data_IF_000942377737
#
_entry.id   IF_000942377737
#
_cell.length_a   1.000
_cell.length_b   1.000
_cell.length_c   1.000
_cell.angle_alpha   90.00
_cell.angle_beta   90.00
_cell.angle_gamma   90.00
#
_symmetry.space_group_name_H-M   'P 1'
#
loop_
_entity.id
_entity.type
_entity.pdbx_description
1 polymer ?
#
# COMPACT_ATOMS: atom_id res chain seq x y z
N UNK A 1 7.10 7.23 -34.20
CA UNK A 1 7.72 6.70 -33.58
C UNK A 1 6.61 6.83 -32.18
N UNK A 2 6.68 5.47 -31.67
CA UNK A 2 5.50 5.17 -30.04
C UNK A 2 6.62 6.07 -29.34
N UNK A 3 5.92 7.01 -28.82
CA UNK A 3 7.08 7.93 -27.55
C UNK A 3 6.84 6.89 -26.64
N UNK A 4 7.82 6.68 -26.33
CA UNK A 4 8.32 5.50 -24.87
C UNK A 4 7.89 6.17 -23.60
N UNK A 5 6.86 5.61 -23.02
CA UNK A 5 6.40 5.75 -21.85
C UNK A 5 7.75 6.32 -20.36
N UNK A 6 7.48 7.09 -19.88
CA UNK A 6 8.45 6.83 -18.68
C UNK A 6 8.16 6.09 -17.55
N UNK A 7 8.82 5.95 -16.62
CA UNK A 7 8.32 5.28 -15.15
C UNK A 7 7.52 6.19 -14.56
N UNK A 8 7.68 7.52 -14.41
CA UNK A 8 7.07 8.46 -13.82
C UNK A 8 5.87 8.47 -14.25
N UNK A 9 5.49 9.05 -15.53
CA UNK A 9 4.14 8.89 -16.69
C UNK A 9 3.03 7.67 -16.64
N UNK A 10 4.03 6.65 -16.15
CA UNK A 10 3.21 5.54 -15.78
C UNK A 10 2.74 5.60 -14.63
N UNK A 11 3.32 5.85 -13.59
CA UNK A 11 2.64 5.95 -12.52
C UNK A 11 2.33 7.03 -11.83
N UNK A 12 2.01 8.28 -12.95
CA UNK A 12 1.03 9.30 -12.88
C UNK A 12 -0.58 8.76 -13.20
N UNK A 13 -0.46 8.12 -14.08
CA UNK A 13 -1.93 7.82 -14.41
C UNK A 13 -2.34 6.99 -13.59
N UNK A 14 -3.63 6.77 -13.08
CA UNK A 14 -4.16 6.23 -12.24
C UNK A 14 -4.88 4.80 -12.84
N UNK A 15 -4.57 3.30 -12.52
CA UNK A 15 -4.89 2.08 -12.52
C UNK A 15 -6.35 1.96 -12.01
N UNK A 16 -7.14 0.65 -12.64
CA UNK A 16 -8.18 -0.08 -11.48
C UNK A 16 -8.72 0.48 -10.45
N UNK A 17 -7.69 0.34 -9.64
CA UNK A 17 -7.82 0.81 -8.32
C UNK A 17 -8.46 2.22 -7.96
N UNK A 18 -7.17 3.40 -8.53
CA UNK A 18 -7.21 4.41 -8.07
C UNK A 18 -7.89 5.60 -8.97
N UNK A 19 -8.55 4.97 -10.01
CA UNK A 19 -9.24 5.83 -10.88
C UNK A 19 -10.44 6.08 -9.50
N UNK A 20 -10.69 7.72 -9.76
CA UNK A 20 -11.88 8.08 -9.15
C UNK A 20 -13.17 8.52 -9.91
N UNK A 21 -13.22 8.40 -11.02
CA UNK A 21 -14.84 8.42 -12.08
C UNK A 21 -15.10 9.18 -11.56
N UNK A 22 -15.99 9.45 -11.72
CA UNK A 22 -16.84 10.89 -11.61
C UNK A 22 -16.50 12.25 -10.58
N UNK A 23 -15.53 11.57 -9.60
CA UNK A 23 -14.90 12.34 -8.10
C UNK A 23 -13.89 13.03 -9.13
N UNK A 24 -13.53 12.46 -9.98
CA UNK A 24 -11.90 13.12 -10.28
C UNK A 24 -11.85 14.97 -10.40
N UNK A 25 -12.70 15.21 -11.08
CA UNK A 25 -12.76 16.95 -10.18
C UNK A 25 -12.16 17.59 -8.74
N UNK A 26 -13.09 16.54 -7.67
CA UNK A 26 -12.79 16.77 -6.27
C UNK A 26 -11.72 17.24 -5.99
N UNK A 27 -10.39 15.62 -6.70
CA UNK A 27 -9.36 14.89 -6.30
C UNK A 27 -8.30 16.22 -6.57
N UNK A 28 -8.93 16.22 -8.17
CA UNK A 28 -7.90 17.85 -8.61
C UNK A 28 -8.04 18.94 -7.85
N UNK A 29 -8.39 19.56 -7.32
CA UNK A 29 -8.88 20.25 -6.49
C UNK A 29 -8.10 20.37 -5.11
N UNK A 30 -7.71 19.05 -4.56
CA UNK A 30 -7.04 19.15 -3.17
C UNK A 30 -6.06 19.14 -3.57
N UNK A 31 -5.37 20.18 -1.99
CA UNK A 31 -3.84 20.28 -2.32
C UNK A 31 -2.95 19.78 -2.77
N UNK A 32 -1.55 20.12 -2.98
CA UNK A 32 -0.50 18.92 -3.41
C UNK A 32 0.00 18.57 -2.62
N UNK A 33 -0.02 19.50 -1.49
CA UNK A 33 1.38 18.99 -0.61
C UNK A 33 0.64 17.67 0.05
N UNK A 34 1.87 16.36 0.22
CA UNK A 34 2.08 15.14 0.66
C UNK A 34 1.31 15.57 2.43
N UNK A 35 2.07 16.06 2.97
CA UNK A 35 1.54 15.88 4.32
C UNK A 35 -0.11 16.36 4.53
N UNK A 36 -0.23 17.03 3.60
CA UNK A 36 -1.81 17.47 3.53
C UNK A 36 -2.94 16.51 2.98
N UNK A 37 -1.97 16.16 2.22
CA UNK A 37 -2.99 14.82 1.61
C UNK A 37 -2.99 13.53 2.69
N UNK A 38 -1.56 13.50 3.49
CA UNK A 38 -2.06 13.11 4.74
C UNK A 38 -2.90 12.55 5.41
N UNK A 39 -3.04 14.02 6.19
CA UNK A 39 -3.88 14.59 6.99
C UNK A 39 -5.03 13.82 6.46
N UNK A 40 -5.58 14.39 4.82
CA UNK A 40 -6.78 14.41 4.58
C UNK A 40 -7.57 12.35 4.65
N UNK A 41 -6.68 11.90 4.32
CA UNK A 41 -6.56 10.83 4.33
C UNK A 41 -6.64 10.00 5.67
N UNK A 42 -6.17 10.85 6.79
CA UNK A 42 -6.11 10.02 7.89
C UNK A 42 -7.63 10.88 8.42
N UNK A 43 -8.03 11.57 8.10
CA UNK A 43 -9.36 12.27 8.51
C UNK A 43 -10.44 11.71 7.90
N UNK A 44 -10.52 10.76 6.66
CA UNK A 44 -11.56 10.40 5.89
C UNK A 44 -11.82 8.50 6.63
N UNK A 45 -10.64 7.56 6.66
CA UNK A 45 -10.45 6.46 6.53
C UNK A 45 -9.82 6.24 8.38
N UNK A 46 -10.69 5.35 8.70
CA UNK A 46 -10.15 4.63 9.91
C UNK A 46 -9.71 2.81 9.63
N UNK A 47 -8.22 2.93 10.52
CA UNK A 47 -8.35 1.29 10.20
C UNK A 47 -8.73 0.53 10.83
N UNK A 48 -9.10 -0.80 10.40
CA UNK A 48 -10.32 -1.84 11.08
C UNK A 48 -9.49 -2.33 12.09
N UNK A 49 -8.45 -2.32 12.54
CA UNK A 49 -7.75 -3.13 13.50
C UNK A 49 -6.97 -1.85 14.63
N UNK A 50 -7.09 -0.96 14.54
CA UNK A 50 -7.22 0.41 15.22
C UNK A 50 -8.13 1.18 15.78
N UNK A 51 -9.52 0.70 15.27
CA UNK A 51 -11.00 1.29 15.71
C UNK A 51 -11.27 1.23 17.00
N UNK A 52 -10.87 0.58 17.86
CA UNK A 52 -11.56 0.04 19.22
C UNK A 52 -10.37 1.06 20.04
N UNK A 53 -9.04 0.88 19.29
CA UNK A 53 -8.47 2.03 20.21
C UNK A 53 -8.54 3.43 19.82
N UNK A 54 -9.04 3.26 19.26
CA UNK A 54 -9.68 5.49 18.86
C UNK A 54 -10.94 5.45 20.03
N UNK A 55 -11.66 4.36 20.48
CA UNK A 55 -12.61 4.19 21.00
C UNK A 55 -13.77 4.15 20.23
N UNK A 56 -14.01 3.34 19.04
CA UNK A 56 -15.31 3.11 18.90
C UNK A 56 -15.42 1.77 18.56
N UNK A 57 -16.60 1.24 18.24
CA UNK A 57 -16.98 -0.60 18.03
C UNK A 57 -17.74 -0.34 16.28
N UNK A 58 -17.09 -1.30 15.86
CA UNK A 58 -17.21 -1.25 14.37
C UNK A 58 -19.24 -2.04 13.97
N UNK A 59 -19.99 -1.96 13.54
CA UNK A 59 -20.90 -3.19 13.39
C UNK A 59 -19.96 -3.87 12.28
N UNK A 60 -20.75 -5.49 12.47
CA UNK A 60 -20.51 -6.25 10.52
C UNK A 60 -20.64 -5.31 9.65
N UNK A 61 -21.72 -4.61 9.58
CA UNK A 61 -21.84 -4.32 8.61
C UNK A 61 -20.76 -2.82 7.90
N UNK A 62 -20.75 -2.34 8.83
CA UNK A 62 -19.60 -1.35 8.37
C UNK A 62 -18.11 -1.81 8.56
N UNK A 63 -17.76 -3.28 9.04
CA UNK A 63 -16.41 -3.94 8.56
C UNK A 63 -16.57 -4.56 6.97
N UNK A 64 -17.42 -4.87 6.68
CA UNK A 64 -17.31 -5.18 5.11
C UNK A 64 -16.66 -4.37 4.31
N UNK A 65 -16.52 -3.17 4.39
CA UNK A 65 -16.28 -1.53 3.73
C UNK A 65 -14.37 -1.95 3.35
N UNK A 66 -13.76 -2.66 4.21
CA UNK A 66 -12.75 -2.70 3.44
C UNK A 66 -12.48 -3.92 2.21
N UNK A 67 -13.94 -4.67 2.19
CA UNK A 67 -13.74 -5.45 1.00
C UNK A 67 -13.90 -4.34 -0.26
N UNK A 68 -14.38 -2.95 -0.23
CA UNK A 68 -14.34 -2.08 -1.32
C UNK A 68 -13.00 -2.07 -2.46
N UNK A 69 -12.81 -2.42 -3.47
CA UNK A 69 -11.66 -2.31 -4.41
C UNK A 69 -11.10 -1.03 -4.56
N UNK A 70 -12.15 -0.53 -5.39
CA UNK A 70 -11.77 0.64 -5.95
C UNK A 70 -12.23 2.18 -5.37
N UNK A 71 -11.41 2.96 -5.54
CA UNK A 71 -11.10 4.32 -5.20
C UNK A 71 -12.71 4.84 -5.55
N UNK A 72 -13.52 4.27 -6.55
CA UNK A 72 -14.92 4.97 -7.06
C UNK A 72 -15.84 4.45 -5.78
N UNK A 73 -15.78 3.08 -5.57
CA UNK A 73 -16.64 2.75 -4.51
C UNK A 73 -16.01 2.90 -3.26
N UNK A 74 -14.79 3.41 -3.05
CA UNK A 74 -14.57 4.05 -1.27
C UNK A 74 -15.29 5.54 -1.29
N UNK A 75 -14.99 6.75 -2.59
CA UNK A 75 -15.61 7.60 -2.42
C UNK A 75 -17.12 7.76 -2.19
N UNK A 76 -18.11 6.51 -3.51
CA UNK A 76 -19.56 6.59 -2.85
C UNK A 76 -19.80 6.12 -1.84
N UNK A 77 -19.08 5.49 -0.71
CA UNK A 77 -19.68 5.15 0.76
C UNK A 77 -19.06 6.72 1.87
N UNK A 78 -17.77 6.46 1.04
CA UNK A 78 -17.59 7.86 2.23
C UNK A 78 -18.30 8.91 1.98
N UNK A 79 -19.57 9.49 0.96
CA UNK A 79 -20.60 10.16 0.64
C UNK A 79 -21.57 9.76 1.12
N UNK A 80 -22.29 8.16 1.03
CA UNK A 80 -23.03 7.93 1.69
C UNK A 80 -23.05 7.98 3.41
N UNK A 81 -21.83 7.89 3.78
CA UNK A 81 -21.69 8.17 5.27
C UNK A 81 -21.80 9.62 5.65
N UNK A 82 -20.96 10.46 5.27
CA UNK A 82 -21.02 12.36 5.44
C UNK A 82 -20.80 12.93 4.03
N UNK A 83 -21.41 13.52 3.89
CA UNK A 83 -21.58 14.67 2.43
C UNK A 83 -20.38 16.01 2.61
N UNK A 84 -20.08 15.92 3.67
CA UNK A 84 -19.04 17.36 3.62
C UNK A 84 -17.89 17.50 2.83
N UNK A 85 -17.02 18.01 2.29
CA UNK A 85 -16.35 18.25 1.32
C UNK A 85 -14.75 17.06 1.94
N UNK A 86 -13.92 16.69 1.34
CA UNK A 86 -13.25 15.53 1.14
C UNK A 86 -12.07 16.23 2.31
N UNK A 87 -11.75 17.53 2.41
CA UNK A 87 -10.74 18.59 3.44
C UNK A 87 -11.73 18.59 5.16
N UNK A 88 -12.90 18.47 4.80
CA UNK A 88 -13.21 18.09 6.25
C UNK A 88 -13.02 16.47 7.09
N UNK A 89 -12.44 16.46 8.22
CA UNK A 89 -12.22 15.33 9.24
C UNK A 89 -13.56 14.98 9.23
N UNK A 90 -13.84 13.40 9.01
CA UNK A 90 -14.37 12.82 9.23
C UNK A 90 -15.06 12.97 11.15
N UNK A 91 -15.87 12.68 11.92
CA UNK A 91 -16.01 11.76 12.89
C UNK A 91 -16.01 10.48 12.95
N UNK A 92 -15.08 10.08 14.16
CA UNK A 92 -14.65 8.47 13.88
C UNK A 92 -15.67 7.51 13.34
N UNK A 93 -16.76 7.81 13.72
CA UNK A 93 -18.05 6.90 13.29
C UNK A 93 -18.64 7.10 12.02
N UNK A 94 -17.96 7.74 11.32
CA UNK A 94 -18.57 8.63 9.92
C UNK A 94 -17.13 7.76 8.58
N UNK A 95 -15.99 8.07 9.15
CA UNK A 95 -14.71 7.65 8.56
C UNK A 95 -14.49 6.33 7.84
N UNK A 96 -14.81 6.58 6.65
CA UNK A 96 -14.92 4.98 5.77
C UNK A 96 -13.64 3.95 6.89
N UNK A 97 -14.39 2.83 6.81
CA UNK A 97 -13.51 1.85 7.20
C UNK A 97 -12.39 0.96 6.14
N UNK A 98 -11.14 0.66 6.31
CA UNK A 98 -9.89 0.34 5.22
C UNK A 98 -9.11 -0.15 6.59
N UNK A 99 -8.34 -0.71 5.75
CA UNK A 99 -6.87 -1.59 6.17
C UNK A 99 -5.86 -0.54 5.76
N UNK A 100 -4.71 -0.95 5.64
CA UNK A 100 -3.39 -0.38 5.14
C UNK A 100 -2.81 -0.14 4.10
N UNK A 101 -3.36 -1.49 2.97
CA UNK A 101 -4.18 -1.18 1.53
C UNK A 101 -4.71 0.14 1.03
N UNK A 102 -5.84 0.20 1.43
CA UNK A 102 -6.69 0.86 1.44
C UNK A 102 -6.47 2.02 1.58
N UNK A 103 -5.92 2.59 2.36
CA UNK A 103 -5.44 3.64 2.94
C UNK A 103 -3.74 4.16 2.21
N UNK A 104 -3.60 2.95 1.33
CA UNK A 104 -2.08 3.26 0.41
C UNK A 104 -2.85 3.35 -1.31
N UNK A 105 -4.03 3.12 -1.34
CA UNK A 105 -4.15 2.82 -2.37
C UNK A 105 -4.92 4.28 -2.84
N UNK A 106 -5.71 4.56 -1.81
CA UNK A 106 -6.03 6.01 -1.49
C UNK A 106 -5.14 7.44 -1.57
N UNK A 107 -4.20 7.65 -1.00
CA UNK A 107 -3.39 8.28 -1.24
C UNK A 107 -2.40 8.40 -2.53
N UNK A 108 -2.61 7.30 -2.80
CA UNK A 108 -1.73 7.40 -4.38
C UNK A 108 -2.89 7.50 -5.39
N UNK A 109 -3.86 7.52 -5.26
CA UNK A 109 -5.14 8.13 -5.78
C UNK A 109 -4.82 9.35 -5.92
N UNK A 110 -5.08 10.05 -4.72
CA UNK A 110 -4.94 11.85 -4.30
C UNK A 110 -3.74 11.78 -5.40
N UNK A 111 -2.46 11.48 -4.75
CA UNK A 111 -1.22 11.60 -5.38
C UNK A 111 -1.04 11.88 -7.33
N UNK A 112 -1.81 11.26 -7.68
CA UNK A 112 -2.14 10.79 -8.78
C UNK A 112 -2.77 11.59 -9.77
N UNK A 113 -4.01 12.34 -9.20
CA UNK A 113 -4.83 13.26 -9.98
C UNK A 113 -4.44 14.29 -9.22
N UNK A 114 -2.89 14.60 -8.72
CA UNK A 114 -2.72 16.02 -8.43
C UNK A 114 -1.41 16.19 -9.21
N UNK A 115 -0.92 15.13 -10.23
CA UNK A 115 0.15 14.91 -11.56
C UNK A 115 0.86 14.23 -10.78
N UNK A 116 1.42 13.48 -9.43
CA UNK A 116 2.26 13.37 -8.27
C UNK A 116 2.69 11.75 -9.26
N UNK A 117 3.73 11.31 -9.57
CA UNK A 117 3.58 9.89 -9.90
C UNK A 117 3.78 8.96 -8.43
N UNK A 118 2.82 8.45 -8.11
CA UNK A 118 2.68 7.30 -6.86
C UNK A 118 1.92 5.92 -6.84
N UNK A 119 2.42 5.24 -6.37
CA UNK A 119 2.26 3.92 -6.63
C UNK A 119 1.85 3.17 -5.06
N UNK A 120 1.06 2.04 -4.83
CA UNK A 120 1.15 1.58 -3.52
C UNK A 120 1.99 0.60 -3.49
N UNK A 121 2.78 -0.18 -2.28
CA UNK A 121 3.58 -0.75 -2.07
C UNK A 121 3.07 -1.75 -1.19
N UNK A 122 3.46 -3.29 -1.45
CA UNK A 122 3.29 -4.46 -0.19
C UNK A 122 4.62 -4.71 0.00
N UNK A 123 3.99 -5.25 1.43
CA UNK A 123 5.70 -5.78 2.48
C UNK A 123 5.13 -5.81 3.85
N UNK A 124 6.17 -5.33 4.27
CA UNK A 124 6.35 -5.02 6.33
C UNK A 124 6.82 -4.13 6.27
N UNK A 125 6.33 -3.99 7.94
CA UNK A 125 6.56 -2.87 8.59
C UNK A 125 7.02 -3.71 9.87
N UNK A 126 8.53 -2.64 10.15
CA UNK A 126 9.43 -3.60 11.61
C UNK A 126 8.73 -2.51 12.41
N UNK A 127 7.55 -2.10 12.73
CA UNK A 127 7.64 -0.69 13.67
C UNK A 127 6.32 -0.94 14.54
N UNK A 128 5.41 -2.06 14.27
CA UNK A 128 4.53 -2.29 15.01
C UNK A 128 4.57 -3.23 15.71
N UNK A 129 5.67 -4.27 15.99
CA UNK A 129 5.91 -5.36 16.87
C UNK A 129 7.34 -5.63 16.71
N UNK A 130 8.00 -5.05 17.96
CA UNK A 130 9.54 -5.73 18.15
C UNK A 130 9.90 -7.13 17.80
N UNK A 131 11.31 -6.87 16.70
CA UNK A 131 11.50 -8.32 15.88
C UNK A 131 10.58 -9.16 15.24
N UNK A 132 9.13 -8.72 14.80
CA UNK A 132 8.62 -8.84 13.86
C UNK A 132 8.74 -7.87 12.62
N UNK A 133 8.43 -8.42 11.32
CA UNK A 133 7.60 -8.08 10.27
C UNK A 133 6.48 -8.34 9.83
N UNK A 134 5.69 -7.23 10.34
CA UNK A 134 4.28 -7.27 10.03
C UNK A 134 3.84 -7.13 8.38
N UNK A 135 2.62 -7.94 8.80
CA UNK A 135 2.12 -7.31 7.01
C UNK A 135 1.78 -6.38 6.78
N UNK A 136 2.07 -5.05 5.88
CA UNK A 136 1.90 -4.08 5.56
C UNK A 136 1.78 -3.52 4.25
N UNK A 137 1.13 -2.16 3.86
CA UNK A 137 1.04 -1.83 2.62
C UNK A 137 0.86 -0.20 3.09
N UNK A 138 2.22 0.40 2.22
CA UNK A 138 2.31 1.88 2.32
C UNK A 138 2.48 2.63 0.84
N UNK A 139 2.64 3.98 0.73
CA UNK A 139 2.66 4.76 -0.55
C UNK A 139 3.90 5.12 -0.62
N UNK A 140 4.71 5.04 -2.15
CA UNK A 140 5.93 5.37 -2.85
C UNK A 140 5.47 6.80 -3.80
N UNK A 141 5.72 8.22 -3.25
CA UNK A 141 5.85 9.27 -4.49
C UNK A 141 6.98 9.39 -5.14
N UNK A 142 7.02 10.01 -6.13
CA UNK A 142 8.11 10.61 -7.45
C UNK A 142 7.92 12.31 -6.37
N UNK A 143 9.67 12.17 -6.23
CA UNK A 143 9.90 13.75 -5.38
C UNK A 143 10.79 13.99 -6.21
N UNK A 144 9.98 15.04 -7.41
CA UNK A 144 10.62 15.89 -7.99
C UNK A 144 12.35 16.23 -8.38
N UNK A 145 11.83 17.74 -7.16
CA UNK A 145 13.25 18.07 -6.52
C UNK A 145 14.37 16.87 -6.52
N UNK A 146 13.82 15.98 -6.00
CA UNK A 146 15.34 15.05 -5.05
C UNK A 146 15.68 13.62 -6.08
N UNK A 147 14.67 13.74 -6.85
CA UNK A 147 15.02 12.65 -7.91
C UNK A 147 15.33 11.41 -7.53
N UNK A 148 14.03 11.03 -6.54
CA UNK A 148 14.01 10.06 -5.74
C UNK A 148 12.68 9.60 -5.39
N UNK A 149 12.39 8.10 -5.28
CA UNK A 149 10.98 7.90 -4.48
C UNK A 149 11.13 7.71 -3.32
N UNK A 150 9.81 8.84 -2.63
CA UNK A 150 9.42 8.63 -1.63
C UNK A 150 8.79 7.53 -0.68
N UNK A 151 8.84 6.77 0.60
CA UNK A 151 8.09 6.49 1.26
C UNK A 151 6.97 6.96 2.25
N UNK A 152 5.70 6.98 2.03
CA UNK A 152 4.67 7.44 3.14
C UNK A 152 4.17 6.62 3.58
N UNK A 153 3.99 6.33 4.95
CA UNK A 153 2.94 5.81 5.55
C UNK A 153 1.75 6.74 6.45
N UNK A 154 0.56 7.05 4.92
CA UNK A 154 -0.30 7.65 5.50
C UNK A 154 -1.50 7.02 7.20
N UNK A 155 -1.12 5.65 7.40
CA UNK A 155 -1.90 5.45 8.37
C UNK A 155 -1.10 5.86 9.60
N UNK A 156 0.02 6.47 9.74
CA UNK A 156 0.81 6.83 11.09
C UNK A 156 0.40 7.90 11.37
N UNK A 157 -0.99 8.59 11.53
CA UNK A 157 -1.08 9.38 12.22
C UNK A 157 -0.47 9.79 14.15
N UNK A 158 -0.92 11.02 13.91
CA UNK A 158 -0.21 11.33 15.78
C UNK A 158 -0.58 10.28 16.91
N UNK A 159 -1.71 9.84 16.89
CA UNK A 159 -2.00 9.10 17.75
C UNK A 159 -1.18 7.23 17.70
N UNK A 160 -1.19 6.91 16.08
CA UNK A 160 -0.54 5.91 16.05
C UNK A 160 1.11 5.75 16.24
N UNK A 161 1.61 7.16 15.46
CA UNK A 161 3.34 6.93 15.85
C UNK A 161 3.38 7.42 17.60
N UNK A 162 2.44 7.84 18.28
CA UNK A 162 3.05 7.63 20.06
C UNK A 162 2.43 6.29 20.15
N UNK A 163 1.70 6.12 19.95
CA UNK A 163 1.41 4.41 20.77
C UNK A 163 2.39 3.08 19.82
N UNK A 164 3.13 3.54 18.61
CA UNK A 164 3.99 2.72 18.16
C UNK A 164 5.40 3.22 19.17
N UNK A 165 5.94 4.42 19.04
CA UNK A 165 6.85 4.93 19.35
C UNK A 165 7.97 4.80 17.85
N UNK A 166 6.70 5.81 17.17
CA UNK A 166 7.65 5.91 15.68
C UNK A 166 8.98 7.16 15.76
N UNK A 167 10.05 6.77 15.86
CA UNK A 167 11.18 7.98 15.56
C UNK A 167 11.59 8.04 14.70
N UNK A 168 10.98 7.67 13.00
CA UNK A 168 11.35 8.35 11.38
C UNK A 168 9.92 8.99 11.61
N UNK A 169 10.47 9.77 10.42
CA UNK A 169 9.02 11.07 9.95
C UNK A 169 8.44 9.80 9.21
N UNK A 170 6.78 9.46 9.26
CA UNK A 170 5.94 8.53 8.23
C UNK A 170 5.79 8.90 6.79
N UNK A 171 6.69 10.89 6.63
CA UNK A 171 6.47 10.76 5.36
C UNK A 171 7.58 10.54 4.42
N UNK A 172 8.66 10.69 4.93
CA UNK A 172 9.94 10.50 4.43
C UNK A 172 10.55 8.83 5.40
N UNK A 173 10.12 8.06 4.98
CA UNK A 173 10.18 6.68 5.67
C UNK A 173 11.96 6.64 5.79
N UNK A 174 12.65 6.08 6.76
CA UNK A 174 13.74 5.98 6.90
C UNK A 174 13.69 4.13 5.96
N UNK A 175 14.90 3.51 5.60
CA UNK A 175 15.49 2.37 4.96
C UNK A 175 15.31 1.24 6.22
N UNK A 176 14.76 0.20 5.87
CA UNK A 176 14.49 -0.56 7.30
C UNK A 176 13.32 -0.46 7.73
N UNK A 177 12.65 0.66 7.74
CA UNK A 177 11.04 1.01 8.28
C UNK A 177 10.07 0.06 7.80
N UNK A 178 10.10 0.08 6.41
CA UNK A 178 9.31 -0.77 5.51
C UNK A 178 10.37 -2.20 4.11
N UNK A 179 9.58 -2.75 4.53
CA UNK A 179 10.62 -4.15 4.00
C UNK A 179 9.77 -4.58 2.85
N UNK A 180 10.07 -4.01 1.39
CA UNK A 180 9.04 -4.54 0.37
C UNK A 180 8.96 -6.10 0.18
N UNK A 181 7.90 -7.34 -0.36
CA UNK A 181 7.71 -8.30 -0.15
C UNK A 181 8.97 -9.10 -1.01
N UNK A 182 9.65 -8.48 -2.34
CA UNK A 182 10.89 -9.01 -2.56
C UNK A 182 12.21 -8.75 -1.82
N UNK A 183 12.58 -7.91 -0.70
CA UNK A 183 13.49 -7.74 0.08
C UNK A 183 13.26 -8.98 0.91
N UNK A 184 12.22 -8.55 1.51
CA UNK A 184 11.67 -9.90 2.79
C UNK A 184 12.01 -11.58 2.52
N UNK A 185 11.64 -11.49 1.13
CA UNK A 185 12.34 -12.84 0.31
C UNK A 185 13.22 -13.25 0.65
N UNK A 186 13.94 -11.81 -0.19
CA UNK A 186 15.83 -11.92 -0.49
C UNK A 186 16.46 -12.70 1.25
N UNK A 187 15.85 -11.63 1.94
CA UNK A 187 16.44 -11.52 3.23
C UNK A 187 16.42 -13.05 3.91
N UNK A 188 14.93 -13.87 3.59
CA UNK A 188 15.15 -14.96 4.04
C UNK A 188 15.77 -16.16 2.96
N UNK A 189 15.86 -15.58 1.74
CA UNK A 189 16.23 -16.86 1.18
C UNK A 189 18.07 -16.91 1.56
N UNK A 190 18.33 -15.68 1.87
CA UNK A 190 19.58 -15.78 2.36
C UNK A 190 20.32 -15.92 3.65
N UNK A 191 19.48 -16.42 4.56
CA UNK A 191 19.77 -16.69 6.01
C UNK A 191 19.39 -15.54 6.90
N UNK A 192 19.53 -14.06 6.58
CA UNK A 192 19.52 -13.17 6.90
C UNK A 192 18.54 -12.61 7.91
N UNK A 193 17.54 -12.88 7.65
CA UNK A 193 16.15 -13.58 8.66
C UNK A 193 15.52 -14.50 8.53
N UNK A 194 14.69 -14.70 9.61
CA UNK A 194 14.19 -15.58 9.68
C UNK A 194 12.19 -15.75 9.21
N UNK A 195 12.06 -16.54 8.15
CA UNK A 195 10.72 -16.39 7.48
C UNK A 195 9.56 -16.58 8.82
N UNK A 196 9.86 -17.16 9.99
CA UNK A 196 8.56 -17.34 10.60
C UNK A 196 8.27 -15.81 11.58
N UNK A 197 9.31 -15.05 11.59
CA UNK A 197 9.06 -13.31 12.04
C UNK A 197 8.73 -12.66 10.88
N UNK A 198 7.96 -13.54 9.38
CA UNK A 198 7.22 -12.23 8.59
C UNK A 198 5.64 -12.76 8.56
N UNK A 199 4.67 -11.92 8.99
CA UNK A 199 2.87 -12.21 8.66
C UNK A 199 2.45 -11.18 9.75
N UNK A 200 1.12 -11.59 10.10
CA UNK A 200 -0.24 -11.19 10.50
C UNK A 200 -0.33 -12.29 11.26
N UNK A 201 -0.66 -12.05 12.69
CA UNK A 201 -2.06 -12.88 13.44
C UNK A 201 -0.65 -14.14 13.61
N UNK A 202 -1.70 -15.48 13.15
CA UNK A 202 -0.91 -16.64 13.31
C UNK A 202 -0.72 -17.13 12.23
N UNK A 203 -0.43 -16.47 10.73
CA UNK A 203 -0.50 -15.91 9.23
C UNK A 203 1.32 -15.37 9.37
N UNK A 204 1.96 -16.87 8.66
CA UNK A 204 3.52 -16.71 8.74
C UNK A 204 4.29 -17.67 8.31
N UNK A 205 5.80 -17.51 8.00
CA UNK A 205 6.31 -18.12 6.86
C UNK A 205 6.53 -17.87 5.47
N UNK A 206 7.61 -18.63 5.12
CA UNK A 206 8.17 -18.25 3.20
C UNK A 206 6.75 -18.06 2.49
N UNK A 207 6.04 -19.00 2.82
CA UNK A 207 4.92 -18.79 2.23
C UNK A 207 3.92 -17.19 2.27
N UNK A 208 4.13 -16.86 2.95
CA UNK A 208 3.64 -15.68 3.23
C UNK A 208 4.40 -14.24 2.66
N UNK A 209 5.62 -14.42 2.96
CA UNK A 209 6.39 -13.56 2.18
C UNK A 209 6.29 -13.75 0.82
N UNK A 210 6.48 -14.73 0.40
CA UNK A 210 6.02 -15.12 -1.33
C UNK A 210 4.77 -14.17 -1.34
N UNK A 211 3.63 -14.37 -1.05
CA UNK A 211 2.56 -13.77 -1.06
C UNK A 211 2.34 -12.35 -1.06
N UNK A 212 3.20 -11.92 -0.48
CA UNK A 212 3.16 -10.06 -0.36
C UNK A 212 4.54 -9.86 -1.10
N UNK A 213 5.60 -10.85 -1.84
CA UNK A 213 6.16 -10.29 -2.69
C UNK A 213 5.05 -10.17 -4.09
N UNK A 214 4.21 -10.84 -3.90
CA UNK A 214 3.74 -11.15 -5.49
C UNK A 214 2.48 -10.13 -5.82
N UNK A 215 1.97 -9.71 -4.23
CA UNK A 215 1.54 -8.68 -4.20
C UNK A 215 1.71 -7.17 -4.55
N UNK A 216 3.43 -6.93 -3.92
CA UNK A 216 3.72 -6.36 -4.05
C UNK A 216 4.15 -5.82 -5.90
N UNK A 217 4.68 -7.45 -6.64
CA UNK A 217 4.59 -7.01 -8.08
C UNK A 217 3.42 -7.24 -9.03
N UNK A 218 2.44 -7.19 -8.55
CA UNK A 218 1.08 -6.98 -8.96
C UNK A 218 0.65 -5.65 -8.39
N UNK A 219 0.97 -4.80 -7.56
CA UNK A 219 1.15 -3.35 -7.52
C UNK A 219 1.99 -2.51 -8.10
N UNK A 220 3.29 -2.92 -8.04
CA UNK A 220 3.90 -2.10 -9.33
C UNK A 220 3.39 -2.62 -10.55
N UNK A 221 2.42 -3.16 -11.16
CA UNK A 221 1.57 -3.03 -12.63
C UNK A 221 0.28 -2.69 -12.31
N UNK A 222 0.25 -1.56 -11.20
CA UNK A 222 -0.70 -1.14 -11.04
C UNK A 222 -2.36 -2.04 -10.88
N UNK A 223 -2.33 -3.04 -10.22
CA UNK A 223 -3.13 -4.51 -9.78
C UNK A 223 -2.84 -4.08 -8.09
N UNK A 224 -3.75 -3.81 -8.16
CA UNK A 224 -3.60 -3.38 -6.23
C UNK A 224 -4.49 -4.03 -5.23
N UNK A 225 -4.28 -5.76 -5.20
CA UNK A 225 -5.52 -6.67 -4.88
C UNK A 225 -5.65 -6.48 -3.47
N UNK A 226 -6.92 -7.25 -2.99
CA UNK A 226 -7.00 -7.41 -1.24
C UNK A 226 -5.90 -8.23 -0.55
N UNK A 227 -5.75 -7.55 0.55
CA UNK A 227 -4.82 -8.15 1.10
C UNK A 227 -4.93 -10.21 1.34
N UNK A 228 -6.30 -10.03 1.63
CA UNK A 228 -6.64 -11.73 1.41
C UNK A 228 -6.47 -12.29 0.10
N UNK A 229 -6.64 -11.66 -0.48
CA UNK A 229 -6.81 -12.48 -1.97
C UNK A 229 -5.62 -13.33 -2.63
N UNK A 230 -5.49 -14.50 -2.40
CA UNK A 230 -4.80 -15.53 -3.03
C UNK A 230 -5.07 -16.68 -4.04
N UNK A 231 -4.36 -16.45 -5.11
CA UNK A 231 -4.41 -18.11 -6.07
C UNK A 231 -3.27 -18.03 -6.72
N UNK A 232 -2.95 -19.18 -7.90
CA UNK A 232 -1.70 -19.30 -8.07
C UNK A 232 -0.93 -19.80 -6.90
N UNK A 233 0.71 -19.05 -7.07
CA UNK A 233 1.39 -19.32 -6.24
C UNK A 233 1.17 -19.10 -4.87
N UNK A 234 0.40 -17.79 -4.80
CA UNK A 234 -0.11 -17.49 -3.34
C UNK A 234 -0.98 -18.45 -2.36
N UNK A 235 -1.18 -19.44 -2.80
CA UNK A 235 -1.93 -20.07 -2.35
C UNK A 235 -1.64 -21.39 -1.86
N UNK A 236 -0.50 -21.69 -1.91
CA UNK A 236 0.24 -22.73 -1.13
C UNK A 236 0.69 -22.35 0.19
N UNK A 237 0.39 -23.17 1.10
CA UNK A 237 1.17 -23.27 2.41
C UNK A 237 2.51 -23.43 2.70
N UNK A 238 3.10 -24.00 1.69
CA UNK A 238 4.47 -23.90 1.61
C UNK A 238 5.07 -23.68 -0.04
N UNK A 239 6.09 -23.36 0.47
CA UNK A 239 6.82 -22.44 -1.33
C UNK A 239 7.50 -24.08 -2.13
N UNK A 240 6.68 -24.53 -3.04
CA UNK A 240 7.64 -25.49 -3.87
C UNK A 240 9.11 -25.47 -4.43
N UNK A 241 9.98 -26.69 -4.14
CA UNK A 241 11.45 -25.95 -4.58
C UNK A 241 11.47 -25.68 -5.83
N UNK A 242 10.81 -26.44 -6.60
CA UNK A 242 10.90 -25.49 -7.82
C UNK A 242 10.35 -24.68 -8.84
N UNK A 243 9.83 -23.68 -7.17
CA UNK A 243 8.92 -22.32 -7.45
C UNK A 243 10.34 -21.28 -7.21
N UNK A 244 10.96 -21.80 -6.44
CA UNK A 244 12.42 -20.71 -6.09
C UNK A 244 13.20 -20.57 -6.64
N UNK A 245 13.51 -20.47 -8.30
CA UNK A 245 14.16 -19.72 -9.32
C UNK A 245 13.25 -18.78 -9.75
N UNK A 246 11.91 -18.80 -9.61
CA UNK A 246 11.43 -17.92 -10.44
C UNK A 246 10.63 -17.10 -9.30
N UNK A 247 10.57 -17.42 -7.97
CA UNK A 247 10.40 -16.66 -7.04
C UNK A 247 11.78 -15.28 -6.79
N UNK A 248 13.14 -16.23 -6.63
CA UNK A 248 14.36 -15.53 -6.34
C UNK A 248 14.05 -14.40 -7.78
N UNK A 249 14.27 -14.75 -9.11
CA UNK A 249 13.79 -14.17 -10.07
C UNK A 249 12.84 -12.90 -9.88
N UNK A 250 11.77 -12.94 -9.23
CA UNK A 250 10.57 -11.93 -8.89
C UNK A 250 11.17 -10.76 -8.33
N UNK A 251 11.71 -11.49 -6.83
CA UNK A 251 12.29 -10.27 -5.74
C UNK A 251 13.27 -9.59 -6.75
N UNK A 252 14.30 -9.72 -7.27
CA UNK A 252 15.12 -9.12 -8.42
C UNK A 252 14.94 -8.11 -9.05
N UNK A 253 13.95 -8.57 -9.57
CA UNK A 253 12.62 -7.78 -10.70
C UNK A 253 12.34 -6.27 -9.51
N UNK A 254 11.51 -6.95 -8.68
CA UNK A 254 11.11 -6.01 -7.73
C UNK A 254 11.83 -4.88 -6.91
N UNK A 255 12.65 -5.18 -6.37
CA UNK A 255 14.33 -4.54 -6.25
C UNK A 255 14.98 -3.77 -7.43
N UNK A 256 14.79 -3.85 -8.61
CA UNK A 256 15.64 -3.32 -9.39
C UNK A 256 15.67 -1.81 -9.99
N UNK A 257 14.17 -1.18 -9.31
CA UNK A 257 13.96 -0.11 -9.37
C UNK A 257 13.70 0.60 -11.10
N UNK A 258 13.88 1.22 -11.33
CA UNK A 258 13.43 2.03 -12.86
C UNK A 258 14.15 1.16 -14.24
N UNK A 259 15.01 0.54 -13.75
CA UNK A 259 16.04 -0.25 -14.78
C UNK A 259 14.98 -1.64 -14.94
N UNK A 260 14.55 -2.23 -14.07
CA UNK A 260 14.00 -3.42 -14.47
C UNK A 260 11.84 -3.18 -14.90
N UNK A 261 11.93 -1.68 -14.70
CA UNK A 261 10.27 -1.13 -14.94
C UNK A 261 9.61 -2.22 -16.47
N UNK A 262 10.52 -2.42 -17.57
CA UNK A 262 9.81 -2.84 -18.85
C UNK A 262 9.76 -4.46 -18.66
N UNK A 263 10.64 -4.95 -18.10
CA UNK A 263 10.79 -6.12 -17.50
C UNK A 263 9.54 -6.87 -16.45
N UNK A 264 9.40 -6.19 -15.48
CA UNK A 264 8.22 -6.16 -14.50
C UNK A 264 6.77 -6.50 -15.60
N UNK A 265 6.87 -5.30 -16.23
CA UNK A 265 5.57 -5.16 -17.20
C UNK A 265 5.50 -6.10 -18.31
N UNK A 266 6.42 -6.76 -18.86
CA UNK A 266 6.62 -7.50 -19.69
C UNK A 266 6.37 -9.19 -19.40
N UNK A 267 7.14 -9.28 -17.88
CA UNK A 267 6.45 -10.74 -17.37
C UNK A 267 4.60 -10.54 -16.65
N UNK A 268 4.20 -9.40 -16.38
CA UNK A 268 2.67 -9.13 -15.84
C UNK A 268 1.88 -9.38 -16.91
N UNK A 269 2.83 -9.17 -18.43
CA UNK A 269 1.33 -9.66 -19.63
C UNK A 269 1.34 -10.57 -20.13
N UNK A 270 2.67 -11.79 -19.86
CA UNK A 270 2.89 -13.02 -19.87
C UNK A 270 2.10 -14.10 -19.07
#
# INVERSE_FOLDING_TARGET
AKQIQTVQEFYTQPGQMTQAGRYAPLLRELPADVDELCRIVQGLIVHIFWASRYGIELSEERKKEVGLRTMTAKLDRLFELDDHPLTEARPLEKKLVGNCRDISVFLASLLQYKGIPARARCGFGTYFIPGHYEDHWMTEYWHAEQQRWVRVDAQLDEFQQKKLHIEFDPHDMTEGAFVTGGLGWQLCRTGQADPDHFGIMDMKGLWFVQGDMIRDFLALNKVEILPWDMWGYMAYPEVPEQDLPMMDRLAALTLGGEAAHAEIRSLFAS
#
